data_IF_217960805401
#
_entry.id   IF_217960805401
#
_cell.length_a   1.000
_cell.length_b   1.000
_cell.length_c   1.000
_cell.angle_alpha   90.00
_cell.angle_beta   90.00
_cell.angle_gamma   90.00
#
_symmetry.space_group_name_H-M   'P 1'
#
loop_
_entity.id
_entity.type
_entity.pdbx_description
1 polymer ?
#
# COMPACT_ATOMS: atom_id res chain seq x y z
N UNK A 1 -8.22 -11.10 -4.07
CA UNK A 1 -7.41 -10.55 -5.33
C UNK A 1 -6.96 -9.31 -4.66
N UNK A 2 -8.11 -8.04 -4.91
CA UNK A 2 -7.57 -7.20 -4.53
C UNK A 2 -6.68 -7.06 -2.85
N UNK A 3 -6.97 -7.38 -1.80
CA UNK A 3 -6.68 -8.40 -0.79
C UNK A 3 -4.67 -8.39 -1.02
N UNK A 4 -4.29 -8.61 -1.98
CA UNK A 4 -2.79 -8.96 -2.36
C UNK A 4 -2.25 -8.17 -3.19
N UNK A 5 -2.97 -6.80 -3.65
CA UNK A 5 -1.92 -5.60 -4.10
C UNK A 5 -1.68 -4.70 -2.63
N UNK A 6 -3.65 -4.62 -2.09
CA UNK A 6 -3.27 -3.76 -0.99
C UNK A 6 -3.34 -4.27 0.33
N UNK A 7 -2.27 -4.83 0.89
CA UNK A 7 -2.28 -5.64 1.86
C UNK A 7 -2.47 -5.46 3.24
N UNK A 8 -2.32 -3.90 3.58
CA UNK A 8 -2.31 -3.26 5.09
C UNK A 8 -3.59 -2.07 5.19
N UNK A 9 -4.48 -2.24 4.10
CA UNK A 9 -5.56 -1.89 3.95
C UNK A 9 -6.68 -2.58 4.77
N UNK A 10 -7.02 -2.73 5.91
CA UNK A 10 -8.23 -2.78 6.52
C UNK A 10 -9.30 -1.75 6.27
N UNK A 11 -9.56 -1.13 5.31
CA UNK A 11 -10.66 -0.19 5.05
C UNK A 11 -11.99 -0.20 5.43
N UNK A 12 -12.75 0.08 6.41
CA UNK A 12 -13.73 0.53 6.56
C UNK A 12 -14.55 1.88 6.01
N UNK A 13 -15.95 1.81 6.67
CA UNK A 13 -16.44 2.77 6.15
C UNK A 13 -16.55 4.18 6.82
N UNK A 14 -15.65 3.99 7.76
CA UNK A 14 -14.87 5.55 8.17
C UNK A 14 -13.58 5.75 7.66
N UNK A 15 -13.12 4.78 6.78
CA UNK A 15 -12.21 5.43 5.73
C UNK A 15 -12.57 5.95 4.52
N UNK A 16 -13.91 6.18 4.08
CA UNK A 16 -14.44 7.07 3.14
C UNK A 16 -15.08 8.08 3.63
N UNK A 17 -14.85 9.08 3.17
CA UNK A 17 -15.99 10.45 3.41
C UNK A 17 -17.24 10.32 2.55
N UNK A 18 -16.92 9.79 1.23
CA UNK A 18 -18.17 9.38 0.20
C UNK A 18 -17.48 8.63 -0.88
N UNK A 19 -18.66 8.01 -1.26
CA UNK A 19 -18.66 7.09 -2.57
C UNK A 19 -19.86 6.89 -3.00
N UNK A 20 -19.34 6.62 -4.20
CA UNK A 20 -20.55 6.99 -5.68
C UNK A 20 -20.65 6.87 -6.59
N UNK A 21 -21.22 6.33 -7.64
CA UNK A 21 -21.05 6.10 -8.98
C UNK A 21 -21.36 7.64 -10.17
N UNK A 22 -20.67 8.19 -11.03
CA UNK A 22 -20.79 9.38 -11.80
C UNK A 22 -21.49 8.30 -12.80
N UNK A 23 -22.51 9.49 -13.36
CA UNK A 23 -23.24 9.41 -14.66
C UNK A 23 -24.92 8.51 -14.62
N UNK A 24 -25.46 8.67 -15.47
CA UNK A 24 -26.78 7.88 -15.48
C UNK A 24 -27.13 6.48 -15.53
N UNK A 25 -28.01 5.82 -14.76
CA UNK A 25 -27.84 4.43 -14.44
C UNK A 25 -28.52 4.09 -15.94
N UNK A 26 -27.41 3.18 -16.08
CA UNK A 26 -27.26 2.29 -17.60
C UNK A 26 -27.13 1.07 -17.38
N UNK A 27 -27.90 0.40 -18.06
CA UNK A 27 -27.80 -1.05 -18.25
C UNK A 27 -26.56 -1.38 -19.14
N UNK A 28 -25.48 -0.88 -19.41
CA UNK A 28 -24.40 -0.84 -20.33
C UNK A 28 -23.19 -2.29 -19.47
N UNK A 29 -22.92 -2.47 -20.59
CA UNK A 29 -21.60 -4.13 -19.96
C UNK A 29 -20.75 -3.11 -19.32
N UNK A 30 -20.42 -2.08 -19.89
CA UNK A 30 -19.22 -1.41 -18.78
C UNK A 30 -19.64 -0.97 -17.53
N UNK A 31 -19.18 -1.09 -16.43
CA UNK A 31 -19.41 -0.37 -15.21
C UNK A 31 -19.21 0.78 -15.09
N UNK A 32 -20.80 1.85 -14.39
CA UNK A 32 -20.23 3.40 -14.02
C UNK A 32 -18.67 3.84 -13.71
N UNK A 33 -17.77 4.75 -13.83
CA UNK A 33 -17.10 5.04 -12.91
C UNK A 33 -17.58 5.21 -11.58
N UNK A 34 -16.60 4.83 -10.67
CA UNK A 34 -16.87 5.03 -8.89
C UNK A 34 -15.52 6.19 -8.70
N UNK A 35 -16.37 7.54 -7.89
CA UNK A 35 -15.60 8.31 -7.18
C UNK A 35 -15.53 8.28 -6.21
N UNK A 36 -14.30 7.97 -5.12
CA UNK A 36 -14.26 7.86 -3.88
C UNK A 36 -13.16 8.98 -3.35
N UNK A 37 -14.00 9.43 -2.09
CA UNK A 37 -13.01 10.70 -1.26
C UNK A 37 -13.00 9.78 -0.18
N UNK A 38 -11.10 9.38 0.19
CA UNK A 38 -10.58 8.98 1.30
C UNK A 38 -10.92 10.36 2.50
N UNK A 39 -10.82 9.59 3.82
CA UNK A 39 -10.57 10.48 5.07
C UNK A 39 -9.21 10.79 5.20
N UNK A 40 -8.10 9.93 4.81
CA UNK A 40 -6.53 10.21 4.80
C UNK A 40 -6.30 10.14 3.63
N UNK A 41 -5.63 11.36 3.24
CA UNK A 41 -4.75 11.59 1.86
C UNK A 41 -3.92 10.33 1.37
N UNK A 42 -3.23 9.68 2.58
CA UNK A 42 -2.19 8.23 2.81
C UNK A 42 -3.02 7.60 2.07
N UNK A 43 -4.04 6.87 1.95
CA UNK A 43 -4.75 5.95 1.79
C UNK A 43 -4.89 6.28 -0.45
N UNK A 44 -5.24 7.63 -0.48
CA UNK A 44 -5.35 7.94 -1.34
C UNK A 44 -4.21 8.02 -2.42
N UNK A 45 -3.35 8.66 -1.79
CA UNK A 45 -1.43 7.83 -2.13
C UNK A 45 -1.23 6.36 -2.67
N UNK A 46 -1.61 5.76 -1.46
CA UNK A 46 -1.39 3.94 -2.22
C UNK A 46 -2.27 3.75 -3.03
N UNK A 47 -3.29 3.97 -2.95
CA UNK A 47 -4.24 3.68 -4.41
C UNK A 47 -3.57 3.36 -5.35
N UNK A 48 -3.32 5.19 -5.83
CA UNK A 48 -2.48 5.65 -6.71
C UNK A 48 -0.85 5.20 -6.99
N UNK A 49 0.00 4.64 -6.19
CA UNK A 49 1.03 3.84 -6.61
C UNK A 49 0.94 2.84 -6.46
N UNK A 50 -0.15 2.22 -6.62
CA UNK A 50 -0.52 0.43 -6.90
C UNK A 50 -1.48 0.86 -8.70
N UNK A 51 -1.57 2.06 -9.16
CA UNK A 51 -2.16 2.02 -10.27
C UNK A 51 -1.71 0.92 -11.50
N UNK A 52 -0.59 0.79 -11.61
CA UNK A 52 -0.05 -0.67 -12.64
C UNK A 52 -0.75 -1.71 -12.09
N UNK A 53 -0.44 -2.26 -11.08
CA UNK A 53 -0.74 -3.49 -10.20
C UNK A 53 -2.32 -3.80 -10.01
N UNK A 54 -3.34 -2.37 -9.98
CA UNK A 54 -4.46 -2.55 -10.43
C UNK A 54 -5.23 -2.40 -11.50
N UNK A 55 -4.38 -1.87 -12.97
CA UNK A 55 -4.55 -2.06 -14.07
C UNK A 55 -4.39 -3.45 -14.70
N UNK A 56 -3.54 -4.44 -14.40
CA UNK A 56 -3.51 -5.60 -14.84
C UNK A 56 -4.64 -6.38 -14.41
N UNK A 57 -5.24 -6.04 -13.47
CA UNK A 57 -6.32 -6.70 -12.82
C UNK A 57 -7.82 -6.17 -13.34
N UNK A 58 -7.82 -5.30 -14.44
CA UNK A 58 -8.55 -4.36 -14.89
C UNK A 58 -9.15 -3.53 -14.36
N UNK A 59 -8.79 -2.68 -13.59
CA UNK A 59 -8.94 -2.05 -12.57
C UNK A 59 -8.24 -0.33 -13.24
N UNK A 60 -9.22 0.64 -13.70
CA UNK A 60 -8.24 1.70 -14.23
C UNK A 60 -8.67 2.74 -12.50
N UNK A 61 -7.31 3.48 -11.85
CA UNK A 61 -7.37 4.11 -10.90
C UNK A 61 -7.11 5.73 -11.50
N UNK A 62 -7.22 6.72 -11.41
CA UNK A 62 -7.42 7.95 -11.98
C UNK A 62 -7.37 9.17 -11.10
N UNK A 63 -6.41 9.77 -10.50
CA UNK A 63 -6.54 11.20 -9.77
C UNK A 63 -8.28 12.01 -10.29
N UNK A 64 -9.36 12.55 -9.11
CA UNK A 64 -10.45 12.77 -9.83
C UNK A 64 -9.52 14.76 -10.15
N UNK A 65 -9.89 14.91 -11.62
CA UNK A 65 -9.76 15.85 -12.16
C UNK A 65 -10.55 16.33 -12.89
N UNK A 66 -10.43 18.09 -12.71
CA UNK A 66 -11.78 18.77 -13.44
C UNK A 66 -11.42 18.44 -14.91
N UNK A 67 -12.61 18.66 -16.16
CA UNK A 67 -11.97 19.10 -17.30
C UNK A 67 -10.87 19.95 -17.40
N UNK A 68 -10.68 21.29 -17.09
CA UNK A 68 -9.67 22.33 -17.48
C UNK A 68 -8.42 21.86 -16.84
N UNK A 69 -8.15 20.93 -16.01
CA UNK A 69 -6.62 20.58 -15.33
C UNK A 69 -6.73 19.71 -16.27
N UNK A 70 -7.36 18.77 -16.86
CA UNK A 70 -7.07 17.89 -17.36
C UNK A 70 -6.61 18.00 -18.92
N UNK A 71 -7.15 19.44 -19.59
CA UNK A 71 -6.76 19.57 -20.82
C UNK A 71 -5.26 20.58 -20.21
N UNK A 72 -4.96 21.57 -19.63
CA UNK A 72 -3.77 21.82 -18.91
C UNK A 72 -3.02 21.13 -19.25
N UNK A 73 -3.09 19.90 -18.05
CA UNK A 73 -1.90 18.40 -18.43
C UNK A 73 -1.79 18.26 -19.95
N UNK A 74 -2.44 18.14 -20.99
CA UNK A 74 -2.71 17.77 -21.78
C UNK A 74 -1.69 18.43 -22.54
N UNK A 75 -1.83 19.66 -22.39
CA UNK A 75 -0.96 20.76 -23.46
C UNK A 75 0.18 21.02 -22.52
N UNK A 76 1.14 20.80 -21.62
CA UNK A 76 2.11 20.59 -21.32
C UNK A 76 2.59 19.23 -21.79
N UNK A 77 1.85 18.28 -21.56
CA UNK A 77 2.73 17.06 -21.76
C UNK A 77 2.91 17.30 -23.50
N UNK A 78 1.91 17.50 -24.83
CA UNK A 78 2.46 18.28 -26.33
C UNK A 78 3.59 18.91 -25.99
N UNK A 79 3.91 19.80 -25.05
CA UNK A 79 5.34 20.12 -25.40
C UNK A 79 6.33 19.66 -24.40
N UNK A 80 6.22 18.53 -24.29
CA UNK A 80 7.64 17.52 -23.66
C UNK A 80 7.87 17.77 -22.16
N UNK A 81 6.60 18.73 -21.66
CA UNK A 81 7.11 19.25 -20.30
C UNK A 81 6.36 18.32 -19.46
N UNK A 82 6.99 17.49 -18.22
CA UNK A 82 6.00 17.05 -17.27
C UNK A 82 5.35 17.53 -16.58
N UNK A 83 3.77 17.66 -16.04
CA UNK A 83 3.09 18.50 -15.32
C UNK A 83 2.14 17.93 -14.09
N UNK A 84 1.64 17.81 -13.54
CA UNK A 84 0.99 17.58 -12.56
C UNK A 84 0.14 18.72 -11.29
N UNK A 85 -0.86 18.30 -10.76
CA UNK A 85 -2.10 18.97 -9.95
C UNK A 85 -1.55 18.76 -8.72
N UNK A 86 -1.31 19.29 -7.65
CA UNK A 86 -1.05 18.75 -6.09
C UNK A 86 -1.75 20.13 -5.21
N UNK A 87 -2.73 19.73 -4.31
CA UNK A 87 -3.53 20.55 -4.05
C UNK A 87 -4.13 22.24 -4.64
N UNK A 88 -5.13 21.95 -6.09
CA UNK A 88 -5.41 22.26 -6.61
C UNK A 88 -4.39 23.49 -7.83
N UNK A 89 -2.88 23.26 -7.25
CA UNK A 89 -1.84 24.08 -7.99
C UNK A 89 -1.01 23.17 -9.17
N UNK A 90 -0.93 23.47 -10.13
CA UNK A 90 -0.05 22.78 -11.54
C UNK A 90 1.36 23.53 -11.06
N UNK A 91 1.89 21.93 -10.69
CA UNK A 91 3.33 22.10 -10.98
C UNK A 91 3.79 21.44 -12.56
N UNK A 92 4.92 22.36 -13.21
CA UNK A 92 5.16 22.04 -14.55
C UNK A 92 6.81 21.91 -14.38
N UNK A 93 7.59 21.14 -15.05
CA UNK A 93 9.05 20.97 -14.46
C UNK A 93 9.51 20.95 -16.33
N UNK A 94 9.95 21.74 -16.72
CA UNK A 94 10.74 21.91 -17.55
C UNK A 94 12.18 21.05 -18.34
N UNK A 95 12.00 19.92 -18.03
CA UNK A 95 12.89 18.70 -17.78
C UNK A 95 12.27 17.67 -19.11
N UNK A 96 13.28 17.09 -19.98
CA UNK A 96 12.05 16.25 -21.09
C UNK A 96 11.44 15.17 -19.70
N UNK A 97 10.57 14.62 -20.71
CA UNK A 97 9.89 13.80 -19.38
C UNK A 97 9.99 12.25 -19.81
N UNK A 98 11.05 12.53 -18.77
CA UNK A 98 11.67 10.94 -18.12
C UNK A 98 10.21 10.22 -17.89
N UNK A 99 10.27 9.17 -18.91
CA UNK A 99 9.11 8.24 -18.38
C UNK A 99 9.28 7.90 -16.67
N UNK A 100 9.03 8.18 -16.22
CA UNK A 100 8.77 8.08 -14.27
C UNK A 100 8.15 6.28 -14.46
N UNK A 101 8.88 5.24 -15.17
CA UNK A 101 7.96 4.29 -15.41
C UNK A 101 9.36 3.28 -15.17
N UNK A 102 10.22 3.35 -14.17
CA UNK A 102 11.14 2.75 -13.93
C UNK A 102 12.15 2.18 -12.61
N UNK A 103 11.08 2.63 -11.72
CA UNK A 103 11.06 2.32 -9.51
C UNK A 103 9.85 1.52 -9.68
N UNK A 104 8.82 0.29 -10.23
CA UNK A 104 8.03 -0.05 -9.44
C UNK A 104 8.31 -1.44 -9.35
N UNK A 105 9.10 -2.02 -10.91
CA UNK A 105 9.69 -3.42 -10.60
C UNK A 105 11.14 -3.71 -9.39
N UNK A 106 11.75 -2.79 -8.69
CA UNK A 106 12.40 -3.59 -7.94
C UNK A 106 12.42 -3.71 -6.80
N UNK A 107 11.19 -3.28 -6.38
CA UNK A 107 10.72 -3.74 -4.95
C UNK A 107 10.34 -5.11 -4.40
N UNK A 108 9.97 -5.86 -5.67
CA UNK A 108 9.26 -7.18 -5.55
C UNK A 108 9.74 -8.15 -5.77
N UNK A 109 11.11 -8.19 -6.33
CA UNK A 109 12.52 -9.21 -6.18
C UNK A 109 12.75 -9.59 -4.97
N UNK A 110 12.88 -8.88 -3.73
CA UNK A 110 13.89 -9.09 -2.23
C UNK A 110 12.94 -9.53 -1.43
N UNK A 111 11.34 -9.71 -1.70
CA UNK A 111 10.51 -10.43 -0.43
C UNK A 111 10.51 -11.72 -0.51
N UNK A 112 10.58 -12.30 -2.13
CA UNK A 112 10.50 -13.69 -2.10
C UNK A 112 11.63 -14.66 -1.56
N UNK A 113 12.90 -14.15 -1.71
CA UNK A 113 14.39 -14.71 -1.46
C UNK A 113 14.56 -15.05 0.00
N UNK A 114 13.78 -14.22 1.05
CA UNK A 114 14.05 -14.51 2.66
C UNK A 114 12.97 -15.24 2.67
N UNK A 115 11.75 -16.30 2.44
CA UNK A 115 11.10 -16.86 3.10
C UNK A 115 11.51 -18.88 2.84
N UNK A 116 12.35 -18.79 2.46
CA UNK A 116 12.99 -20.57 2.53
C UNK A 116 13.83 -21.14 3.00
N UNK A 117 14.41 -20.35 4.55
CA UNK A 117 15.41 -20.80 4.69
C UNK A 117 15.56 -21.39 6.80
N UNK A 118 14.53 -21.52 6.99
CA UNK A 118 13.81 -21.96 8.43
C UNK A 118 12.92 -22.91 8.39
N UNK A 119 13.15 -24.16 8.36
CA UNK A 119 12.92 -25.76 8.22
C UNK A 119 14.68 -26.30 8.24
N UNK A 120 14.64 -27.36 9.34
CA UNK A 120 15.28 -28.63 9.62
C UNK A 120 16.81 -27.93 10.22
N UNK A 121 16.75 -27.65 11.68
CA UNK A 121 17.90 -28.02 12.20
C UNK A 121 17.39 -29.25 13.42
N UNK A 122 17.94 -30.47 13.29
CA UNK A 122 17.77 -31.52 13.90
C UNK A 122 18.57 -31.34 15.33
N UNK A 123 18.05 -30.86 16.86
CA UNK A 123 18.37 -30.87 18.10
C UNK A 123 19.78 -31.70 18.33
N UNK A 124 20.96 -32.05 18.12
CA UNK A 124 21.36 -33.02 18.85
C UNK A 124 21.65 -32.21 20.50
N UNK A 125 20.72 -33.41 21.13
CA UNK A 125 21.07 -33.54 22.59
C UNK A 125 22.37 -33.72 22.89
N UNK A 126 22.89 -32.85 23.65
CA UNK A 126 24.32 -32.49 24.43
C UNK A 126 24.11 -33.15 26.01
N UNK A 127 24.25 -34.18 26.02
CA UNK A 127 24.75 -34.63 28.04
C UNK A 127 25.64 -33.56 28.73
N UNK A 128 25.02 -32.73 29.36
CA UNK A 128 26.18 -32.27 30.29
C UNK A 128 25.68 -32.60 31.34
N UNK A 129 26.25 -33.90 32.47
CA UNK A 129 26.08 -33.98 33.60
C UNK A 129 26.67 -32.75 34.70
N UNK A 130 26.08 -33.47 35.91
CA UNK A 130 26.84 -32.45 37.37
C UNK A 130 25.81 -31.56 37.67
N UNK A 131 26.04 -31.50 38.62
CA UNK A 131 25.68 -32.41 39.84
C UNK A 131 24.40 -31.95 41.19
N UNK A 132 24.50 -33.20 42.24
CA UNK A 132 23.16 -32.64 43.37
C UNK A 132 24.13 -31.60 44.19
N UNK A 133 23.73 -30.72 44.73
CA UNK A 133 24.04 -30.28 46.09
C UNK A 133 23.18 -29.63 46.94
N UNK A 134 22.45 -30.28 47.43
CA UNK A 134 21.97 -29.70 49.39
C UNK A 134 21.00 -28.19 49.51
N UNK A 135 19.86 -28.66 49.79
CA UNK A 135 18.94 -28.12 51.17
C UNK A 135 19.72 -26.83 51.81
N UNK A 136 18.89 -26.58 52.21
CA UNK A 136 18.57 -25.47 53.58
C UNK A 136 17.89 -24.03 53.43
N UNK A 137 17.02 -23.98 53.59
CA UNK A 137 16.10 -22.52 54.45
C UNK A 137 14.98 -21.95 54.26
N UNK A 138 13.88 -22.27 54.93
CA UNK A 138 12.50 -21.82 55.04
C UNK A 138 13.11 -20.46 55.70
N UNK A 139 12.43 -19.37 54.90
CA UNK A 139 11.62 -17.74 56.12
C UNK A 139 10.13 -17.69 55.79
N UNK A 140 9.45 -18.00 56.39
CA UNK A 140 7.92 -17.30 56.11
C UNK A 140 7.92 -15.73 56.82
N UNK A 141 7.04 -14.97 56.34
CA UNK A 141 6.35 -14.01 56.77
C UNK A 141 6.63 -12.25 55.85
N UNK A 142 5.22 -11.62 56.28
CA UNK A 142 3.88 -11.57 56.29
C UNK A 142 3.30 -10.45 55.34
N UNK A 143 1.75 -10.74 55.01
CA UNK A 143 1.25 -9.90 54.47
C UNK A 143 1.14 -8.29 55.60
N UNK A 144 1.47 -6.76 54.70
CA UNK A 144 0.31 -5.96 55.13
C UNK A 144 -0.70 -5.24 54.30
N UNK A 145 -1.64 -4.78 55.27
CA UNK A 145 -2.78 -4.36 54.48
C UNK A 145 -2.99 -3.48 54.01
#
# INVERSE_FOLDING_TARGET
MLKTVLPYTNWNDRDLVRVHRTGPQTDSSYPRPVIARFQFHCDKVQVLGKRAELKSLGIGVNNDLTYNQRQELKKNKEKGHCAYYKNGVLHVDEGPTHHYNQNTDRLHSEVTASSSLNAERPTQARHIARPHRRMKGATQHPERK
#
